data_IF_781051382962
#
_entry.id   IF_781051382962
#
_cell.length_a   1.000
_cell.length_b   1.000
_cell.length_c   1.000
_cell.angle_alpha   90.00
_cell.angle_beta   90.00
_cell.angle_gamma   90.00
#
_symmetry.space_group_name_H-M   'P 1'
#
loop_
_entity.id
_entity.type
_entity.pdbx_description
1 polymer ?
#
# COMPACT_ATOMS: atom_id res chain seq x y z
N UNK A 1 -3.72 107.16 30.17
CA UNK A 1 -4.07 105.69 30.72
C UNK A 1 -3.29 105.15 30.28
N UNK A 2 -2.47 103.89 31.49
CA UNK A 2 -1.63 102.95 31.02
C UNK A 2 -2.33 101.83 30.85
N UNK A 3 -2.68 100.89 29.90
CA UNK A 3 -3.24 100.00 29.06
C UNK A 3 -2.51 98.96 29.68
N UNK A 4 -3.45 98.07 30.66
CA UNK A 4 -2.72 96.82 30.97
C UNK A 4 -3.26 95.50 29.82
N UNK A 5 -2.00 95.03 29.74
CA UNK A 5 -2.28 94.24 28.99
C UNK A 5 -2.18 92.56 29.89
N UNK A 6 -2.74 91.70 29.36
CA UNK A 6 -2.76 89.97 30.09
C UNK A 6 -2.30 89.31 29.09
N UNK A 7 -1.36 88.16 28.98
CA UNK A 7 -1.00 87.14 28.14
C UNK A 7 -1.41 85.83 28.92
N UNK A 8 -1.71 85.27 28.47
CA UNK A 8 -1.69 83.41 28.42
C UNK A 8 -0.72 82.78 27.59
N UNK A 9 -0.06 81.80 28.35
CA UNK A 9 0.57 81.29 28.43
C UNK A 9 0.19 79.63 28.05
N UNK A 10 0.34 79.17 27.04
CA UNK A 10 -0.61 77.57 26.95
C UNK A 10 0.88 76.89 27.00
N UNK A 11 0.40 75.44 28.06
CA UNK A 11 1.50 74.69 28.54
C UNK A 11 0.96 73.02 27.62
N UNK A 12 1.89 71.95 27.70
CA UNK A 12 1.50 70.75 27.35
C UNK A 12 0.06 70.26 28.10
N UNK A 13 -0.87 69.52 27.99
CA UNK A 13 -1.91 69.22 28.77
C UNK A 13 -1.36 68.15 29.88
N UNK A 14 -0.56 67.55 29.73
CA UNK A 14 0.14 66.20 31.05
C UNK A 14 0.84 66.70 31.67
N UNK A 15 1.28 65.78 32.58
CA UNK A 15 2.24 66.32 33.37
C UNK A 15 3.90 66.93 33.24
N UNK A 16 3.87 67.13 32.11
CA UNK A 16 5.24 67.78 31.72
C UNK A 16 4.81 69.43 31.61
N UNK A 17 3.65 69.58 30.97
CA UNK A 17 3.12 71.08 31.08
C UNK A 17 2.69 71.45 32.52
N UNK A 18 2.54 70.64 33.38
CA UNK A 18 2.02 70.95 34.28
C UNK A 18 3.12 71.42 35.66
N UNK A 19 4.02 70.91 34.79
CA UNK A 19 5.63 71.01 35.78
C UNK A 19 6.33 72.26 35.17
N UNK A 20 5.86 72.11 34.05
CA UNK A 20 6.86 73.42 33.51
C UNK A 20 6.06 75.14 33.57
N UNK A 21 4.30 74.92 34.03
CA UNK A 21 3.92 75.99 34.34
C UNK A 21 3.97 76.06 35.78
N UNK A 22 4.35 74.99 36.68
CA UNK A 22 4.80 75.35 38.18
C UNK A 22 5.53 76.04 38.12
N UNK A 23 6.63 75.48 37.60
CA UNK A 23 8.20 76.14 37.42
C UNK A 23 7.93 77.40 37.42
N UNK A 24 7.49 78.10 36.45
CA UNK A 24 7.26 79.27 35.49
C UNK A 24 6.71 80.01 36.63
N UNK A 25 5.55 79.25 37.87
CA UNK A 25 4.66 79.97 39.11
C UNK A 25 5.81 80.54 39.44
N UNK A 26 7.10 79.73 39.99
CA UNK A 26 7.66 79.82 41.10
C UNK A 26 9.09 80.84 40.86
N UNK A 27 9.22 81.37 39.59
CA UNK A 27 9.80 81.78 39.25
C UNK A 27 9.47 83.39 39.63
N UNK A 28 8.20 83.47 39.25
CA UNK A 28 7.50 85.06 39.93
C UNK A 28 7.07 85.07 41.34
N UNK A 29 7.09 84.27 41.71
CA UNK A 29 7.15 84.23 43.16
C UNK A 29 8.20 84.61 43.97
N UNK A 30 9.22 83.81 43.51
CA UNK A 30 10.90 83.87 43.78
C UNK A 30 11.30 85.29 43.92
N UNK A 31 10.77 86.38 42.89
CA UNK A 31 10.98 87.91 41.83
C UNK A 31 10.37 88.76 42.88
N UNK A 32 8.65 88.30 43.69
CA UNK A 32 7.77 88.73 44.76
C UNK A 32 6.89 89.61 43.36
N UNK A 33 6.56 88.44 42.41
CA UNK A 33 5.66 89.06 41.12
C UNK A 33 4.49 88.04 41.59
N UNK A 34 3.84 87.34 42.23
CA UNK A 34 2.96 86.40 42.42
C UNK A 34 1.51 87.21 42.16
N UNK A 35 0.63 86.50 42.17
CA UNK A 35 -0.92 86.72 41.99
C UNK A 35 -1.15 87.30 43.37
N UNK A 36 -0.51 87.19 44.68
CA UNK A 36 -0.61 87.72 46.00
C UNK A 36 -0.10 89.37 45.81
N UNK A 37 1.24 89.51 45.31
CA UNK A 37 1.55 90.47 45.22
C UNK A 37 0.82 91.56 44.26
N UNK A 38 0.24 90.72 43.16
CA UNK A 38 -0.47 91.93 42.44
C UNK A 38 -1.90 92.19 42.93
N UNK A 39 -2.51 91.32 43.79
CA UNK A 39 -3.86 91.65 44.78
C UNK A 39 -3.41 92.77 45.18
N UNK A 40 -2.34 92.68 46.51
CA UNK A 40 -2.03 93.84 47.48
C UNK A 40 -1.48 94.84 46.59
N UNK A 41 -1.23 95.06 45.56
CA UNK A 41 -0.64 96.18 45.03
C UNK A 41 0.59 96.77 45.74
N UNK A 42 1.27 95.77 47.04
CA UNK A 42 2.78 95.83 46.69
C UNK A 42 3.78 96.22 46.11
N UNK A 43 3.61 97.63 45.32
CA UNK A 43 4.40 97.55 44.39
C UNK A 43 4.70 98.73 43.93
N UNK A 44 5.80 99.64 43.52
CA UNK A 44 6.18 100.94 43.03
C UNK A 44 5.65 100.66 41.48
N UNK A 45 5.12 101.71 41.28
CA UNK A 45 4.65 102.17 40.11
C UNK A 45 5.71 101.69 38.93
N UNK A 46 6.42 101.24 38.46
CA UNK A 46 7.21 100.56 37.55
C UNK A 46 6.87 99.40 36.98
N UNK A 47 7.08 99.10 35.86
CA UNK A 47 6.69 98.40 34.42
C UNK A 47 6.85 96.69 35.18
N UNK A 48 6.24 96.23 36.20
CA UNK A 48 6.44 94.85 36.90
C UNK A 48 5.17 93.91 36.23
N UNK A 49 5.88 92.70 35.29
CA UNK A 49 5.17 91.70 34.97
C UNK A 49 4.72 90.73 36.23
N UNK A 50 3.22 90.46 36.20
CA UNK A 50 2.77 89.28 37.39
C UNK A 50 2.75 88.21 36.81
N UNK A 51 2.85 87.18 37.01
CA UNK A 51 2.72 85.35 36.29
C UNK A 51 2.28 84.46 37.77
N UNK A 52 0.80 83.41 37.62
CA UNK A 52 0.73 83.06 38.06
C UNK A 52 0.51 81.74 37.26
N UNK A 53 0.21 80.77 37.79
CA UNK A 53 -0.96 79.22 36.87
C UNK A 53 -2.37 79.71 37.07
N UNK A 54 -3.28 79.55 36.35
CA UNK A 54 -4.01 79.95 36.44
C UNK A 54 -5.17 78.80 37.17
N UNK A 55 -5.97 78.85 38.08
CA UNK A 55 -6.80 77.99 39.04
C UNK A 55 -8.07 78.60 38.79
N UNK A 56 -8.95 77.42 39.67
CA UNK A 56 -10.33 77.74 39.87
C UNK A 56 -10.82 79.07 40.09
N UNK A 57 -10.44 79.61 40.51
CA UNK A 57 -10.94 81.20 40.77
C UNK A 57 -10.23 82.09 39.81
N UNK A 58 -9.21 81.46 39.00
CA UNK A 58 -9.40 82.31 37.53
C UNK A 58 -10.12 82.07 36.30
N UNK A 59 -10.17 80.68 36.22
CA UNK A 59 -11.36 80.00 35.73
C UNK A 59 -12.90 80.71 35.42
N UNK A 60 -13.14 80.55 36.53
CA UNK A 60 -14.46 81.09 37.17
C UNK A 60 -14.45 83.01 37.59
N UNK A 61 -13.52 83.56 37.12
CA UNK A 61 -13.68 84.78 37.34
C UNK A 61 -14.36 85.97 36.18
N UNK A 62 -15.02 86.71 36.60
CA UNK A 62 -15.67 87.85 35.45
C UNK A 62 -14.31 88.89 35.06
N UNK A 63 -14.53 88.79 33.91
CA UNK A 63 -13.73 89.68 32.83
C UNK A 63 -13.03 88.85 31.68
N UNK A 64 -12.40 89.54 30.85
CA UNK A 64 -11.40 88.96 29.87
C UNK A 64 -10.74 87.67 29.85
N UNK A 65 -10.19 87.72 31.01
CA UNK A 65 -9.17 86.55 31.51
C UNK A 65 -10.41 85.30 31.92
N UNK A 66 -11.05 85.05 32.57
CA UNK A 66 -11.95 84.11 32.88
C UNK A 66 -13.01 83.74 31.84
N UNK A 67 -13.34 84.80 30.96
CA UNK A 67 -13.90 84.37 29.77
C UNK A 67 -13.11 83.47 28.65
N UNK A 68 -11.74 83.99 28.50
CA UNK A 68 -10.69 83.07 27.85
C UNK A 68 -10.54 81.93 28.19
N UNK A 69 -10.10 81.44 29.63
CA UNK A 69 -9.88 80.51 30.23
C UNK A 69 -11.42 79.69 30.10
N UNK A 70 -12.52 79.87 30.44
CA UNK A 70 -14.04 79.06 30.04
C UNK A 70 -13.93 78.53 28.86
N UNK A 71 -13.91 79.27 27.99
CA UNK A 71 -13.98 79.07 26.59
C UNK A 71 -12.75 78.20 25.95
N UNK A 72 -11.56 78.27 25.64
CA UNK A 72 -10.64 78.16 25.45
C UNK A 72 -10.05 76.32 26.01
N UNK A 73 -10.30 76.92 27.66
CA UNK A 73 -9.50 75.95 28.83
C UNK A 73 -10.54 74.54 29.61
N UNK A 74 -10.12 74.00 29.67
CA UNK A 74 -11.08 73.31 30.87
C UNK A 74 -10.30 72.91 32.02
N UNK A 75 -11.48 73.15 32.70
CA UNK A 75 -11.01 72.69 34.19
C UNK A 75 -10.50 71.30 34.66
N UNK A 76 -9.45 70.84 35.13
CA UNK A 76 -9.16 69.36 35.40
C UNK A 76 -8.57 69.43 36.60
N UNK A 77 -8.50 68.42 37.64
CA UNK A 77 -7.77 68.07 38.82
C UNK A 77 -6.41 67.09 38.66
N UNK A 78 -6.10 66.94 39.04
CA UNK A 78 -4.54 66.55 39.36
C UNK A 78 -4.66 65.05 38.98
N UNK A 79 -6.12 64.64 39.90
CA UNK A 79 -6.63 63.18 39.96
C UNK A 79 -6.74 62.29 37.97
N UNK A 80 -7.32 64.02 37.77
CA UNK A 80 -8.17 63.42 36.68
C UNK A 80 -7.30 63.04 35.35
N UNK A 81 -5.91 63.85 35.73
CA UNK A 81 -4.21 63.68 34.51
C UNK A 81 -4.35 62.71 34.81
N UNK A 82 -4.15 61.78 36.22
CA UNK A 82 -3.77 60.44 36.91
C UNK A 82 -4.46 59.49 36.25
N UNK A 83 -5.59 59.35 35.57
CA UNK A 83 -6.87 58.46 35.89
C UNK A 83 -7.13 58.04 34.36
N UNK A 84 -6.88 59.72 33.16
CA UNK A 84 -6.94 59.45 32.12
C UNK A 84 -5.53 58.60 31.78
N UNK A 85 -4.06 58.46 32.10
CA UNK A 85 -3.06 58.23 31.60
C UNK A 85 -3.38 56.55 32.18
N UNK A 86 -3.58 56.39 32.85
CA UNK A 86 -3.67 55.20 33.53
C UNK A 86 -5.09 54.05 32.57
N UNK A 87 -5.99 54.38 32.74
CA UNK A 87 -6.98 54.06 31.74
C UNK A 87 -6.64 54.29 30.25
N UNK A 88 -5.68 54.66 29.56
CA UNK A 88 -5.09 54.29 28.62
C UNK A 88 -4.06 53.08 28.36
N UNK A 89 -3.15 53.37 29.55
CA UNK A 89 -2.30 52.22 29.46
C UNK A 89 -2.65 51.17 29.98
N UNK A 90 -4.31 50.75 30.80
CA UNK A 90 -4.76 49.70 30.80
C UNK A 90 -5.54 49.43 29.62
N UNK A 91 -5.69 50.29 28.93
CA UNK A 91 -6.46 49.52 27.51
C UNK A 91 -5.49 49.26 26.59
N UNK A 92 -4.20 49.58 26.52
CA UNK A 92 -3.35 48.76 25.59
C UNK A 92 -2.99 47.85 26.65
N UNK A 93 -2.67 47.56 27.50
CA UNK A 93 -2.08 46.35 27.89
C UNK A 93 -3.55 45.19 28.06
N UNK A 94 -4.79 45.21 28.14
CA UNK A 94 -5.79 44.66 27.55
C UNK A 94 -5.88 44.10 26.52
N UNK A 95 -5.38 44.98 25.39
CA UNK A 95 -5.44 44.89 24.03
C UNK A 95 -3.98 43.68 23.69
N UNK A 96 -3.06 43.89 24.12
CA UNK A 96 -1.88 43.12 24.10
C UNK A 96 -2.19 41.66 25.27
N UNK A 97 -2.81 41.96 25.63
CA UNK A 97 -3.34 40.71 26.55
C UNK A 97 -3.72 39.60 26.05
N UNK A 98 -4.90 39.97 25.08
CA UNK A 98 -5.51 39.60 24.51
C UNK A 98 -5.00 38.92 23.12
N UNK A 99 -4.07 39.75 22.52
CA UNK A 99 -3.53 39.23 21.33
C UNK A 99 -2.83 38.00 21.86
N UNK A 100 -2.06 38.37 22.93
CA UNK A 100 -0.83 37.10 23.52
C UNK A 100 -1.92 35.65 23.90
N UNK A 101 -2.86 36.52 24.46
CA UNK A 101 -4.08 34.69 24.18
C UNK A 101 -4.56 34.13 22.71
N UNK A 102 -4.55 34.93 21.97
CA UNK A 102 -4.97 34.42 20.53
C UNK A 102 -4.23 33.70 20.02
N UNK A 103 -2.22 34.46 19.75
CA UNK A 103 -1.52 33.95 19.87
C UNK A 103 -0.72 32.60 19.89
N UNK A 104 -1.02 32.55 21.64
CA UNK A 104 -0.93 31.32 21.99
C UNK A 104 -1.91 29.54 21.62
N UNK A 105 -2.69 30.62 21.47
CA UNK A 105 -4.23 29.55 21.25
C UNK A 105 -3.84 28.78 19.32
N UNK A 106 -3.70 29.98 18.76
CA UNK A 106 -3.35 29.85 17.25
C UNK A 106 -1.99 28.46 17.36
N UNK A 107 -0.75 28.92 18.22
CA UNK A 107 0.50 28.64 18.16
C UNK A 107 0.06 27.14 18.48
N UNK A 108 -0.83 26.74 20.06
CA UNK A 108 -1.44 25.40 20.31
C UNK A 108 -1.88 24.80 18.79
N UNK A 109 -2.88 25.03 18.40
CA UNK A 109 -3.80 24.52 17.48
C UNK A 109 -2.73 24.04 16.04
N UNK A 110 -1.80 25.01 15.71
CA UNK A 110 -0.69 24.91 14.80
C UNK A 110 0.01 23.28 15.51
N UNK A 111 0.80 23.63 16.39
CA UNK A 111 1.30 22.27 16.99
C UNK A 111 0.45 20.98 17.56
N UNK A 112 -0.59 21.01 17.58
CA UNK A 112 -1.62 19.98 17.98
C UNK A 112 -1.62 19.41 16.18
N UNK A 113 -1.93 20.05 15.06
CA UNK A 113 -1.98 19.59 14.00
C UNK A 113 -0.71 19.07 13.43
N UNK A 114 0.59 19.34 13.66
CA UNK A 114 2.08 19.35 13.73
C UNK A 114 1.73 17.59 13.85
N UNK A 115 1.92 17.90 15.05
CA UNK A 115 1.89 16.79 15.92
C UNK A 115 1.02 15.23 15.21
N UNK A 116 -0.01 15.67 14.95
CA UNK A 116 -1.10 14.83 13.93
C UNK A 116 -0.64 13.93 13.42
N UNK A 117 -0.15 15.20 12.21
CA UNK A 117 0.34 15.02 10.80
C UNK A 117 1.33 14.03 11.05
N UNK A 118 2.62 14.31 11.77
CA UNK A 118 3.64 13.60 11.99
C UNK A 118 3.38 12.18 12.66
N UNK A 119 2.70 11.91 13.43
CA UNK A 119 2.22 10.47 14.00
C UNK A 119 1.21 9.69 13.01
N UNK A 120 0.44 10.39 11.91
CA UNK A 120 -0.09 10.00 10.23
C UNK A 120 1.10 9.12 9.38
N UNK A 121 2.02 10.42 9.64
CA UNK A 121 2.99 10.45 8.52
C UNK A 121 3.79 8.78 8.61
N UNK A 122 4.48 8.31 10.29
CA UNK A 122 5.03 7.60 11.03
C UNK A 122 4.09 6.36 10.71
N UNK A 123 3.30 6.39 10.70
CA UNK A 123 2.29 5.61 10.51
C UNK A 123 2.20 4.70 9.13
N UNK A 124 2.31 5.51 8.59
CA UNK A 124 1.97 5.18 6.97
C UNK A 124 3.01 4.66 6.68
N UNK A 125 4.21 5.54 6.85
CA UNK A 125 5.88 4.67 6.58
C UNK A 125 5.85 3.41 6.77
N UNK A 126 5.48 3.13 8.35
CA UNK A 126 5.76 1.73 9.09
C UNK A 126 4.95 1.02 8.50
N UNK A 127 4.22 0.94 7.58
CA UNK A 127 2.86 -0.12 7.23
C UNK A 127 3.48 -0.05 5.25
N UNK A 128 4.26 0.84 5.29
CA UNK A 128 4.58 1.08 3.52
C UNK A 128 5.76 -0.16 4.38
N UNK A 129 6.54 0.07 4.65
CA UNK A 129 7.67 -0.72 5.34
C UNK A 129 7.53 -2.03 5.02
N UNK A 130 6.21 -2.66 6.15
CA UNK A 130 6.13 -3.94 6.66
C UNK A 130 5.10 -4.62 5.21
N UNK A 131 4.38 -3.61 4.36
CA UNK A 131 4.10 -4.37 3.17
C UNK A 131 5.31 -4.27 2.19
N UNK A 132 6.28 -3.33 1.99
CA UNK A 132 7.63 -4.32 1.31
C UNK A 132 7.89 -5.31 1.60
N UNK A 133 8.29 -5.26 2.76
CA UNK A 133 9.26 -7.02 3.58
C UNK A 133 8.02 -7.82 3.16
N UNK A 134 6.53 -7.90 3.58
CA UNK A 134 5.88 -8.55 3.19
C UNK A 134 5.53 -8.96 1.48
N UNK A 135 5.92 -8.20 1.08
CA UNK A 135 5.58 -8.64 -1.15
C UNK A 135 7.17 -9.35 -1.01
N UNK A 136 8.46 -8.92 -0.22
CA UNK A 136 9.83 -9.51 -0.68
C UNK A 136 9.52 -11.09 -0.64
N UNK A 137 9.66 -10.80 0.91
CA UNK A 137 9.16 -12.51 1.39
C UNK A 137 8.18 -13.51 0.21
N UNK A 138 6.80 -12.98 0.06
CA UNK A 138 6.03 -13.92 -0.71
C UNK A 138 6.23 -13.97 -2.12
N UNK A 139 7.08 -13.26 -2.79
CA UNK A 139 7.72 -13.25 -4.01
C UNK A 139 9.05 -13.86 -3.74
N UNK A 140 9.99 -14.20 -2.85
CA UNK A 140 10.47 -15.02 -2.60
C UNK A 140 10.47 -16.59 -2.36
N UNK A 141 9.49 -16.79 -1.80
CA UNK A 141 8.62 -17.83 -1.23
C UNK A 141 8.07 -18.35 -2.83
N UNK A 142 7.07 -17.64 -3.71
CA UNK A 142 6.62 -18.10 -4.97
C UNK A 142 7.56 -18.55 -5.65
N UNK A 143 8.90 -18.20 -5.89
CA UNK A 143 9.95 -18.46 -6.86
C UNK A 143 10.80 -19.57 -6.15
N UNK A 144 10.99 -19.79 -5.00
CA UNK A 144 11.20 -21.57 -4.51
C UNK A 144 10.50 -22.02 -4.67
N UNK A 145 9.00 -21.92 -4.18
CA UNK A 145 7.98 -23.12 -4.93
C UNK A 145 8.34 -23.66 -6.07
N UNK A 146 8.26 -22.45 -7.12
CA UNK A 146 8.29 -22.70 -8.69
C UNK A 146 9.97 -23.13 -9.12
N UNK A 147 10.93 -22.96 -8.22
CA UNK A 147 12.29 -23.93 -9.18
C UNK A 147 12.09 -25.24 -8.21
N UNK A 148 10.81 -25.97 -7.21
CA UNK A 148 11.49 -26.87 -6.61
C UNK A 148 10.49 -27.57 -7.25
N UNK A 149 9.09 -27.30 -8.10
CA UNK A 149 8.37 -27.64 -8.60
C UNK A 149 8.76 -27.95 -9.89
N UNK A 150 10.18 -27.06 -10.60
CA UNK A 150 10.82 -27.39 -11.80
C UNK A 150 11.86 -28.42 -11.67
N UNK A 151 12.81 -28.56 -10.46
CA UNK A 151 13.70 -29.63 -10.39
C UNK A 151 12.70 -30.87 -10.04
N UNK A 152 11.35 -31.00 -9.34
CA UNK A 152 10.72 -32.56 -9.05
C UNK A 152 10.47 -32.45 -10.87
N UNK A 153 10.24 -31.95 -11.80
CA UNK A 153 9.78 -32.55 -12.92
C UNK A 153 10.75 -33.26 -13.89
N UNK A 154 12.28 -32.09 -13.73
CA UNK A 154 13.55 -32.48 -13.88
C UNK A 154 13.62 -34.01 -13.83
N UNK A 155 13.54 -34.55 -12.40
CA UNK A 155 14.16 -35.57 -11.64
C UNK A 155 13.12 -36.83 -12.01
N UNK A 156 11.81 -36.92 -12.31
CA UNK A 156 11.05 -37.37 -12.93
C UNK A 156 11.10 -37.85 -14.22
N UNK A 157 11.25 -36.74 -15.11
CA UNK A 157 11.70 -36.96 -16.68
C UNK A 157 12.60 -37.61 -16.50
N UNK A 158 13.95 -37.53 -15.91
CA UNK A 158 15.45 -38.67 -16.05
C UNK A 158 14.97 -39.93 -15.35
N UNK A 159 14.15 -39.83 -14.52
CA UNK A 159 14.11 -41.30 -14.09
C UNK A 159 13.07 -42.08 -14.91
N UNK A 160 11.86 -41.60 -15.43
CA UNK A 160 11.39 -42.19 -16.67
C UNK A 160 12.09 -42.29 -18.00
N UNK A 161 13.08 -41.67 -18.56
CA UNK A 161 13.96 -41.46 -19.31
C UNK A 161 15.04 -42.91 -19.50
N UNK A 162 15.40 -43.00 -17.94
CA UNK A 162 15.89 -44.03 -17.83
C UNK A 162 15.07 -45.43 -17.68
N UNK A 163 13.54 -45.36 -17.86
CA UNK A 163 13.26 -46.67 -17.50
C UNK A 163 12.70 -46.88 -18.85
N UNK A 164 12.56 -45.97 -19.63
CA UNK A 164 12.27 -45.97 -20.84
C UNK A 164 13.37 -46.87 -22.09
N UNK A 165 14.79 -46.17 -21.85
CA UNK A 165 15.68 -46.93 -22.12
C UNK A 165 15.96 -48.34 -21.67
N UNK A 166 15.92 -48.59 -20.91
CA UNK A 166 15.96 -50.03 -19.84
C UNK A 166 14.90 -50.56 -20.60
N UNK A 167 13.60 -50.31 -20.91
CA UNK A 167 12.28 -51.42 -21.62
C UNK A 167 13.02 -51.26 -23.01
N UNK A 168 13.74 -50.20 -23.71
CA UNK A 168 13.88 -50.50 -24.94
C UNK A 168 14.93 -51.36 -25.13
N UNK A 169 15.99 -51.34 -24.17
CA UNK A 169 16.95 -52.71 -24.22
C UNK A 169 16.33 -53.97 -24.06
N UNK A 170 15.45 -54.15 -23.17
CA UNK A 170 15.01 -55.13 -23.07
C UNK A 170 14.30 -55.85 -24.37
N UNK A 171 13.57 -55.11 -24.78
CA UNK A 171 12.54 -55.28 -26.22
C UNK A 171 14.05 -55.89 -27.50
N UNK A 172 15.00 -55.03 -27.39
CA UNK A 172 16.24 -55.14 -28.04
C UNK A 172 16.62 -56.77 -28.33
N UNK A 173 16.77 -56.95 -26.86
CA UNK A 173 17.39 -58.31 -26.41
C UNK A 173 16.46 -59.40 -26.93
N UNK A 174 14.99 -59.22 -26.64
CA UNK A 174 14.22 -60.06 -26.94
C UNK A 174 14.03 -60.41 -28.58
N UNK A 175 13.96 -59.17 -29.22
CA UNK A 175 13.68 -59.07 -30.83
C UNK A 175 15.27 -60.37 -31.40
N UNK A 176 16.29 -59.83 -30.87
CA UNK A 176 17.75 -60.87 -31.29
C UNK A 176 17.23 -62.08 -30.41
N UNK A 177 16.71 -62.72 -29.63
CA UNK A 177 16.45 -63.95 -28.84
C UNK A 177 14.77 -64.78 -30.33
N UNK A 178 14.51 -63.89 -30.65
CA UNK A 178 13.47 -64.51 -31.43
C UNK A 178 13.47 -64.56 -32.73
N UNK A 179 14.87 -63.96 -33.10
CA UNK A 179 15.25 -63.94 -34.69
C UNK A 179 16.18 -65.11 -34.52
N UNK A 180 17.03 -65.50 -33.74
CA UNK A 180 17.54 -66.93 -33.43
C UNK A 180 16.17 -67.89 -33.73
N UNK A 181 15.39 -67.98 -32.61
CA UNK A 181 14.31 -69.06 -32.84
C UNK A 181 13.61 -69.44 -33.92
N UNK A 182 13.28 -68.16 -34.55
CA UNK A 182 12.60 -68.12 -36.33
C UNK A 182 13.76 -68.89 -37.16
N UNK A 183 14.71 -68.85 -36.70
CA UNK A 183 15.72 -69.22 -38.18
C UNK A 183 16.41 -70.64 -37.40
N UNK A 184 16.32 -71.06 -36.62
CA UNK A 184 16.35 -71.96 -35.81
C UNK A 184 14.85 -72.98 -36.49
N UNK A 185 13.64 -72.74 -36.33
CA UNK A 185 12.17 -73.25 -36.42
C UNK A 185 12.46 -73.35 -37.87
N UNK A 186 13.27 -72.35 -39.01
CA UNK A 186 12.67 -72.62 -40.30
C UNK A 186 13.60 -73.46 -40.83
N UNK A 187 14.84 -73.92 -40.41
CA UNK A 187 16.14 -74.83 -40.61
C UNK A 187 15.33 -75.91 -39.90
N UNK A 188 14.44 -76.27 -38.83
CA UNK A 188 13.88 -77.36 -38.47
C UNK A 188 12.61 -78.05 -39.96
N UNK A 189 12.04 -76.94 -40.08
CA UNK A 189 11.13 -77.26 -41.01
C UNK A 189 11.80 -77.40 -42.34
N UNK A 190 12.62 -76.90 -42.89
CA UNK A 190 13.29 -77.31 -43.97
C UNK A 190 13.72 -78.93 -44.04
N UNK A 191 14.68 -79.09 -43.11
CA UNK A 191 14.94 -80.71 -42.97
C UNK A 191 13.83 -81.03 -43.07
N UNK A 192 12.84 -81.03 -41.84
CA UNK A 192 11.41 -81.55 -42.21
C UNK A 192 11.04 -82.18 -43.45
N UNK A 193 10.90 -80.67 -44.05
CA UNK A 193 10.49 -80.63 -45.63
C UNK A 193 11.22 -81.82 -46.91
N UNK A 194 12.76 -81.83 -46.67
CA UNK A 194 13.70 -82.65 -47.09
C UNK A 194 13.62 -84.02 -46.58
N UNK A 195 13.21 -84.50 -45.83
CA UNK A 195 12.92 -85.73 -44.70
C UNK A 195 11.73 -86.20 -45.80
N UNK A 196 10.22 -85.75 -45.51
CA UNK A 196 9.43 -85.89 -46.09
C UNK A 196 9.42 -86.45 -47.92
N UNK A 197 10.55 -85.20 -48.70
CA UNK A 197 10.58 -85.81 -50.26
C UNK A 197 11.22 -86.64 -49.83
N UNK A 198 12.33 -87.44 -49.40
CA UNK A 198 12.69 -88.48 -49.51
C UNK A 198 12.05 -89.68 -49.37
N UNK A 199 11.06 -89.98 -47.96
CA UNK A 199 10.30 -90.61 -48.03
C UNK A 199 9.61 -91.12 -49.15
N UNK A 200 8.88 -89.56 -49.62
CA UNK A 200 7.93 -89.42 -50.92
C UNK A 200 8.88 -90.33 -52.12
N UNK A 201 10.09 -90.47 -52.16
CA UNK A 201 10.87 -90.84 -52.98
C UNK A 201 11.11 -92.01 -53.21
N UNK A 202 11.38 -92.68 -51.76
CA UNK A 202 11.30 -93.92 -51.58
C UNK A 202 10.72 -95.16 -50.72
N UNK A 203 9.09 -94.93 -51.24
CA UNK A 203 8.15 -95.69 -50.63
C UNK A 203 7.98 -96.68 -52.11
N UNK A 204 7.54 -97.74 -51.76
CA UNK A 204 7.01 -98.60 -53.25
C UNK A 204 5.63 -98.01 -54.05
N UNK A 205 5.31 -98.38 -55.02
CA UNK A 205 4.17 -98.30 -55.89
C UNK A 205 2.66 -98.03 -54.86
N UNK A 206 2.41 -99.37 -53.74
CA UNK A 206 1.09 -99.26 -53.26
C UNK A 206 0.69 -98.65 -52.48
N UNK A 207 2.22 -98.21 -51.74
CA UNK A 207 2.01 -97.05 -50.28
C UNK A 207 1.76 -95.52 -51.20
N UNK A 208 2.38 -95.24 -52.22
CA UNK A 208 2.35 -94.14 -52.68
C UNK A 208 1.03 -93.29 -53.33
N UNK A 209 0.16 -94.65 -53.49
CA UNK A 209 -1.80 -95.00 -53.61
C UNK A 209 -2.39 -94.95 -52.23
N UNK A 210 -1.92 -94.79 -51.19
CA UNK A 210 -2.54 -95.12 -50.03
C UNK A 210 -2.18 -93.83 -48.96
N UNK A 211 -1.16 -93.09 -49.96
CA UNK A 211 -0.78 -91.72 -49.42
C UNK A 211 -1.39 -90.53 -50.19
N UNK A 212 -1.87 -90.71 -51.14
CA UNK A 212 -2.57 -89.76 -52.10
C UNK A 212 -4.00 -90.01 -51.96
N UNK A 213 -4.17 -90.97 -51.18
CA UNK A 213 -5.99 -91.34 -50.85
C UNK A 213 -6.11 -90.26 -49.41
N UNK A 214 -4.80 -90.29 -48.26
CA UNK A 214 -5.04 -89.55 -47.10
C UNK A 214 -4.37 -88.08 -47.13
N UNK A 215 -4.43 -88.03 -48.58
CA UNK A 215 -4.00 -86.22 -48.85
C UNK A 215 -5.00 -85.59 -49.49
N UNK A 216 -6.08 -86.85 -49.96
CA UNK A 216 -7.78 -85.72 -50.96
C UNK A 216 -8.41 -85.09 -49.25
N UNK A 217 -8.31 -84.75 -48.47
CA UNK A 217 -9.34 -84.13 -47.63
C UNK A 217 -8.83 -83.28 -47.14
N UNK A 218 -7.79 -83.18 -46.85
CA UNK A 218 -7.19 -81.63 -46.27
C UNK A 218 -5.91 -80.98 -47.15
N UNK A 219 -6.66 -80.06 -48.14
CA UNK A 219 -5.60 -78.93 -48.73
C UNK A 219 -4.75 -78.26 -47.28
N UNK A 220 -3.58 -78.56 -47.75
CA UNK A 220 -3.08 -78.06 -46.85
C UNK A 220 -2.22 -76.12 -47.34
N UNK A 221 -3.34 -75.66 -48.28
CA UNK A 221 -3.31 -73.94 -48.07
C UNK A 221 -3.83 -73.22 -47.03
N UNK A 222 -3.22 -72.87 -46.61
CA UNK A 222 -3.12 -71.57 -45.70
C UNK A 222 -4.85 -70.99 -45.14
N UNK A 223 -5.15 -71.98 -44.66
CA UNK A 223 -6.72 -72.42 -44.05
C UNK A 223 -6.52 -72.44 -42.56
N UNK A 224 -6.51 -71.35 -41.56
CA UNK A 224 -6.10 -71.86 -40.24
C UNK A 224 -6.60 -72.77 -39.37
N UNK A 225 -5.90 -73.60 -38.69
CA UNK A 225 -6.30 -74.78 -37.95
C UNK A 225 -7.30 -73.98 -37.02
N UNK A 226 -8.45 -73.81 -37.20
CA UNK A 226 -9.70 -74.03 -36.30
C UNK A 226 -9.75 -75.25 -35.32
N UNK A 227 -8.91 -75.41 -34.69
CA UNK A 227 -8.98 -76.56 -33.44
C UNK A 227 -10.46 -76.94 -33.48
N UNK A 228 -11.12 -78.22 -33.37
CA UNK A 228 -12.85 -78.52 -33.08
C UNK A 228 -12.67 -77.91 -32.13
N UNK A 229 -13.47 -76.63 -31.96
CA UNK A 229 -14.03 -76.38 -30.66
C UNK A 229 -15.50 -76.24 -31.66
N UNK A 230 -16.27 -76.77 -30.59
CA UNK A 230 -17.54 -77.48 -31.21
C UNK A 230 -18.30 -76.36 -30.56
N UNK A 231 -19.76 -76.70 -30.74
CA UNK A 231 -20.78 -75.48 -30.12
C UNK A 231 -20.92 -75.53 -28.90
N UNK A 232 -20.75 -77.08 -28.08
CA UNK A 232 -21.01 -76.77 -26.66
C UNK A 232 -19.70 -76.22 -25.88
N UNK A 233 -18.28 -76.55 -26.70
CA UNK A 233 -17.57 -75.40 -26.17
C UNK A 233 -17.13 -74.25 -26.12
N UNK A 234 -17.75 -73.79 -27.00
CA UNK A 234 -17.66 -72.10 -27.43
C UNK A 234 -18.71 -71.85 -25.96
N UNK A 235 -20.24 -72.35 -25.93
CA UNK A 235 -20.45 -72.31 -24.65
C UNK A 235 -20.57 -72.30 -23.77
N UNK A 236 -19.89 -73.47 -23.34
CA UNK A 236 -19.21 -73.37 -22.22
C UNK A 236 -18.34 -72.80 -21.66
N UNK A 237 -17.32 -72.22 -22.62
CA UNK A 237 -16.04 -71.19 -22.38
C UNK A 237 -17.11 -69.07 -22.32
N UNK A 238 -17.83 -69.04 -22.91
CA UNK A 238 -18.74 -68.29 -22.17
C UNK A 238 -19.24 -68.03 -20.76
N UNK A 239 -20.45 -69.16 -20.83
CA UNK A 239 -21.13 -68.90 -19.85
C UNK A 239 -20.43 -69.18 -18.43
N UNK A 240 -19.23 -70.16 -18.69
CA UNK A 240 -18.75 -70.71 -17.12
C UNK A 240 -17.12 -70.23 -17.29
N UNK A 241 -16.85 -69.40 -17.88
CA UNK A 241 -15.35 -68.96 -17.93
C UNK A 241 -15.27 -67.43 -18.52
N UNK A 242 -16.23 -66.50 -18.51
CA UNK A 242 -16.43 -65.27 -18.77
C UNK A 242 -15.34 -64.68 -18.06
N UNK A 243 -14.91 -64.85 -16.34
CA UNK A 243 -14.33 -64.58 -15.82
C UNK A 243 -12.93 -64.05 -16.11
N UNK A 244 -12.33 -64.84 -17.02
CA UNK A 244 -11.52 -65.34 -17.35
C UNK A 244 -10.73 -64.73 -18.78
N UNK A 245 -11.65 -64.12 -19.71
CA UNK A 245 -11.49 -63.60 -20.87
C UNK A 245 -11.66 -62.31 -20.95
N UNK A 246 -10.54 -62.41 -21.39
CA UNK A 246 -9.88 -60.60 -22.28
C UNK A 246 -11.12 -60.04 -22.98
N UNK A 247 -11.76 -58.73 -23.03
CA UNK A 247 -12.06 -57.94 -24.27
C UNK A 247 -12.07 -58.58 -25.41
N UNK A 248 -10.18 -58.69 -25.78
CA UNK A 248 -10.14 -59.22 -27.05
C UNK A 248 -10.50 -60.74 -27.36
N UNK A 249 -10.35 -61.51 -26.46
CA UNK A 249 -10.97 -62.49 -26.45
C UNK A 249 -12.28 -62.89 -26.72
N UNK A 250 -12.92 -62.24 -26.21
CA UNK A 250 -14.25 -62.43 -26.25
C UNK A 250 -14.96 -61.52 -27.68
N UNK A 251 -13.73 -60.62 -28.33
CA UNK A 251 -14.09 -60.26 -29.07
C UNK A 251 -14.14 -61.33 -30.69
N UNK A 252 -12.72 -62.31 -30.29
CA UNK A 252 -12.35 -63.11 -31.33
C UNK A 252 -13.78 -64.29 -31.17
N UNK A 253 -14.33 -64.53 -29.83
CA UNK A 253 -15.02 -65.73 -29.67
C UNK A 253 -16.39 -65.49 -30.88
N UNK A 254 -16.73 -64.16 -30.67
CA UNK A 254 -17.94 -63.50 -31.32
C UNK A 254 -17.45 -63.66 -32.96
N UNK A 255 -16.30 -63.18 -33.88
CA UNK A 255 -15.56 -63.21 -35.29
C UNK A 255 -16.03 -64.92 -35.27
N UNK A 256 -15.68 -65.75 -34.47
CA UNK A 256 -15.43 -67.24 -34.57
C UNK A 256 -17.15 -67.78 -34.32
N UNK A 257 -17.81 -67.11 -33.80
CA UNK A 257 -19.41 -67.96 -33.74
C UNK A 257 -20.37 -67.08 -35.07
N UNK A 258 -19.43 -66.18 -35.56
CA UNK A 258 -20.47 -65.60 -36.69
C UNK A 258 -19.54 -66.34 -37.79
N UNK A 259 -18.39 -66.14 -38.23
CA UNK A 259 -17.75 -67.62 -39.46
C UNK A 259 -18.14 -69.27 -39.29
N UNK A 260 -18.38 -69.71 -37.79
CA UNK A 260 -19.00 -70.78 -38.40
C UNK A 260 -20.79 -71.09 -38.53
N UNK A 261 -21.20 -70.12 -38.29
CA UNK A 261 -22.70 -69.64 -38.42
C UNK A 261 -23.53 -70.43 -37.34
N UNK A 262 -22.70 -70.59 -36.19
CA UNK A 262 -23.66 -70.43 -34.74
C UNK A 262 -24.35 -69.80 -34.59
N UNK A 263 -25.92 -69.79 -34.60
CA UNK A 263 -27.19 -69.19 -34.20
C UNK A 263 -27.02 -69.02 -32.57
#
# INVERSE_FOLDING_TARGET
TYKKVAVVAEFNSDWSGFASATELEKEFEREGCSKKEWVEKRGDSESKAYGWCARAEDYNSEGPIGEYLSKEGKLRTVSDISQEKAEDRNSVLEELSSMIAMTNEDLNKVQYSYNETAMLLKRVKDQKKNLDEAYAEETKKMHQMSIRSIQKILEDKERLSNELEAKMLRLKNWSKELEKKETLTELERQKLDEEKKKIVASSNPEEKRQALSFGSHYDTSDDILVTRISRGSLFALRDHHKDKLSFSDMKVLSDLKRVLNIK
#
